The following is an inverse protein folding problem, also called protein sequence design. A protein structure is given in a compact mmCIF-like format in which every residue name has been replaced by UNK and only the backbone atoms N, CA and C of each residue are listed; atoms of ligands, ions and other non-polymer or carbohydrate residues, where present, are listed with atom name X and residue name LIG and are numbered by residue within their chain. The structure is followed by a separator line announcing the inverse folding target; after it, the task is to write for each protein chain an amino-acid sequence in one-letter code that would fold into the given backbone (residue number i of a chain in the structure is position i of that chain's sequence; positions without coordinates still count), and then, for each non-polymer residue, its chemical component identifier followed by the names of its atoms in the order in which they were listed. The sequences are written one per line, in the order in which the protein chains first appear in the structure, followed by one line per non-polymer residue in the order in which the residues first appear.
data_IF_009624516679
#
_entry.id   IF_009624516679
#
_cell.length_a   1.000
_cell.length_b   1.000
_cell.length_c   1.000
_cell.angle_alpha   90.00
_cell.angle_beta   90.00
_cell.angle_gamma   90.00
#
_symmetry.space_group_name_H-M   'P 1'
#
loop_
_entity.id
_entity.type
_entity.pdbx_description
1 polymer ?
#
# COMPACT_ATOMS: atom_id res chain seq x y z
N UNK A 1 -19.62 -15.68 -5.40
CA UNK A 1 -18.36 -15.55 -3.63
C UNK A 1 -19.95 -14.94 -3.30
N UNK A 2 -20.31 -15.18 -2.05
CA UNK A 2 -21.47 -14.79 -1.04
C UNK A 2 -20.96 -13.72 -0.37
N UNK A 3 -21.51 -12.61 -0.26
CA UNK A 3 -20.73 -11.45 0.77
C UNK A 3 -21.01 -12.09 1.95
N UNK A 4 -20.32 -11.52 2.99
CA UNK A 4 -20.68 -11.74 4.53
C UNK A 4 -20.95 -10.58 4.83
N UNK A 5 -21.84 -10.35 5.64
CA UNK A 5 -22.20 -8.78 6.55
C UNK A 5 -21.23 -8.76 7.90
N UNK A 6 -20.60 -7.32 7.79
CA UNK A 6 -20.07 -6.68 8.62
C UNK A 6 -20.95 -6.59 9.84
N UNK A 7 -22.29 -6.38 9.98
CA UNK A 7 -22.51 -5.84 11.13
C UNK A 7 -23.32 -7.61 11.92
N UNK A 8 -23.62 -8.38 11.55
CA UNK A 8 -24.07 -9.78 11.73
C UNK A 8 -23.73 -11.08 11.26
N UNK A 9 -22.64 -10.82 10.81
CA UNK A 9 -21.48 -12.42 10.08
C UNK A 9 -22.85 -13.18 9.22
N UNK A 10 -24.07 -12.36 8.41
CA UNK A 10 -24.83 -13.89 7.92
C UNK A 10 -24.18 -13.56 6.18
N UNK A 11 -24.65 -14.37 5.89
CA UNK A 11 -24.69 -14.41 4.62
C UNK A 11 -25.22 -13.91 3.39
N UNK A 12 -24.96 -12.36 3.42
CA UNK A 12 -26.07 -11.17 2.73
C UNK A 12 -24.88 -10.14 2.57
N UNK A 13 -25.49 -9.12 1.60
CA UNK A 13 -24.31 -8.03 1.59
C UNK A 13 -24.65 -6.59 2.90
N UNK A 14 -24.34 -6.21 3.25
CA UNK A 14 -24.21 -5.46 4.12
C UNK A 14 -25.77 -4.31 3.97
N UNK A 15 -26.25 -4.05 2.87
CA UNK A 15 -27.53 -3.05 2.40
C UNK A 15 -28.80 -4.09 2.75
N UNK A 16 -29.00 -5.36 3.19
CA UNK A 16 -29.85 -6.22 3.05
C UNK A 16 -29.66 -6.78 4.64
N UNK A 17 -28.81 -6.44 5.60
CA UNK A 17 -29.01 -7.02 7.20
C UNK A 17 -30.49 -6.04 7.54
N UNK A 18 -30.94 -6.45 8.35
CA UNK A 18 -32.21 -6.10 8.97
C UNK A 18 -31.59 -5.63 10.39
N UNK A 19 -30.06 -5.37 10.60
CA UNK A 19 -30.09 -5.07 12.02
C UNK A 19 -29.44 -3.62 11.27
N UNK A 20 -30.35 -2.65 11.75
CA UNK A 20 -30.29 -0.86 11.34
C UNK A 20 -29.65 -0.54 12.62
N UNK A 21 -29.51 -0.67 13.87
CA UNK A 21 -29.11 -0.26 15.32
C UNK A 21 -27.82 -0.46 15.51
N UNK A 22 -27.24 0.33 15.67
CA UNK A 22 -25.39 0.48 16.25
C UNK A 22 -25.67 -1.06 17.54
N UNK A 23 -24.22 -1.92 17.07
CA UNK A 23 -23.98 -2.51 17.82
C UNK A 23 -23.28 -2.15 18.92
N UNK A 24 -23.50 -1.81 20.25
CA UNK A 24 -23.03 -1.70 21.41
C UNK A 24 -21.39 -2.41 21.67
N UNK A 25 -21.08 -3.69 21.54
CA UNK A 25 -20.16 -4.71 21.23
C UNK A 25 -19.81 -5.17 19.93
N UNK A 26 -19.28 -4.52 18.92
CA UNK A 26 -19.06 -4.97 17.30
C UNK A 26 -18.13 -6.32 17.57
N UNK A 27 -18.35 -7.28 16.82
CA UNK A 27 -17.59 -7.85 16.57
C UNK A 27 -16.38 -8.30 15.76
N UNK A 28 -15.51 -8.76 15.45
CA UNK A 28 -14.52 -8.35 14.81
C UNK A 28 -14.62 -9.73 13.75
N UNK A 29 -14.74 -10.26 12.48
CA UNK A 29 -14.99 -10.95 11.96
C UNK A 29 -13.46 -11.73 11.49
N UNK A 30 -12.62 -11.26 11.63
CA UNK A 30 -11.09 -11.80 11.49
C UNK A 30 -10.70 -12.22 12.84
N UNK A 31 -11.02 -11.66 13.83
CA UNK A 31 -9.94 -12.51 15.11
C UNK A 31 -11.42 -12.81 16.20
N UNK A 32 -12.38 -12.78 16.10
CA UNK A 32 -13.83 -13.30 17.04
C UNK A 32 -14.15 -12.49 18.27
N UNK A 33 -12.69 -11.46 18.17
CA UNK A 33 -13.29 -10.80 19.69
C UNK A 33 -14.26 -9.61 19.66
N UNK A 34 -14.46 -9.45 20.62
CA UNK A 34 -15.92 -7.94 20.60
C UNK A 34 -14.65 -6.49 20.89
N UNK A 35 -15.51 -5.03 20.60
CA UNK A 35 -14.42 -4.14 20.66
C UNK A 35 -14.23 -3.50 19.63
N UNK A 36 -14.01 -4.04 18.73
CA UNK A 36 -13.78 -3.75 17.60
C UNK A 36 -14.16 -4.78 16.00
N UNK A 37 -14.77 -3.53 14.62
CA UNK A 37 -14.59 -4.38 13.62
C UNK A 37 -13.81 -4.75 12.90
N UNK A 38 -14.40 -5.63 11.73
CA UNK A 38 -13.07 -6.40 11.25
C UNK A 38 -11.70 -5.37 10.00
N UNK A 39 -12.22 -3.91 10.36
CA UNK A 39 -11.56 -3.05 9.44
C UNK A 39 -10.43 -2.13 10.43
N UNK A 40 -10.63 -2.46 11.83
CA UNK A 40 -9.30 -1.68 12.46
C UNK A 40 -8.25 -1.81 12.59
N UNK A 41 -7.43 -1.02 12.39
CA UNK A 41 -5.63 -0.92 12.26
C UNK A 41 -4.91 -1.74 13.19
N UNK A 42 -5.61 -2.12 14.75
CA UNK A 42 -5.15 -2.65 15.88
C UNK A 42 -5.30 -4.59 16.21
N UNK A 43 -6.10 -4.87 14.98
CA UNK A 43 -6.47 -6.13 15.25
C UNK A 43 -5.78 -7.33 15.19
N UNK A 44 -5.17 -8.16 16.40
CA UNK A 44 -3.90 -9.01 16.48
C UNK A 44 -4.20 -10.00 15.12
N UNK A 45 -5.26 -10.16 14.61
CA UNK A 45 -5.38 -11.15 13.50
C UNK A 45 -4.61 -10.55 11.87
N UNK A 46 -4.68 -9.48 12.27
CA UNK A 46 -4.16 -8.59 11.09
C UNK A 46 -2.70 -8.57 11.38
N UNK A 47 -1.65 -8.99 10.13
CA UNK A 47 -0.32 -8.53 10.37
C UNK A 47 0.10 -7.02 10.56
N UNK A 48 0.72 -6.93 11.37
CA UNK A 48 1.76 -5.53 11.40
C UNK A 48 3.08 -5.38 10.25
N UNK A 49 2.27 -4.54 9.34
CA UNK A 49 3.29 -3.97 8.43
C UNK A 49 4.53 -3.36 9.27
N UNK A 50 5.21 -4.47 9.55
CA UNK A 50 6.94 -3.66 9.93
C UNK A 50 7.66 -2.85 8.95
N UNK A 51 7.74 -1.87 9.48
CA UNK A 51 8.60 -0.92 8.33
C UNK A 51 10.14 -1.31 8.16
N UNK A 52 10.34 -2.19 7.32
CA UNK A 52 11.99 -2.96 7.17
C UNK A 52 12.70 -1.36 6.94
N UNK A 53 13.48 -0.94 8.26
CA UNK A 53 14.31 0.07 7.72
C UNK A 53 15.07 0.31 6.04
N UNK A 54 15.04 -1.21 5.63
CA UNK A 54 15.91 -1.53 4.25
C UNK A 54 14.49 -1.20 3.22
N UNK A 55 14.00 0.42 3.52
CA UNK A 55 13.43 0.86 2.46
C UNK A 55 14.04 0.61 0.99
N UNK A 56 14.20 -0.08 0.31
CA UNK A 56 14.58 0.18 -1.25
C UNK A 56 13.61 1.45 -1.10
N UNK A 57 15.08 2.40 -1.45
CA UNK A 57 14.32 4.07 -1.94
C UNK A 57 13.76 3.37 -3.26
N UNK A 58 12.09 3.59 -2.71
CA UNK A 58 11.73 3.73 -4.24
C UNK A 58 11.95 5.11 -4.99
N UNK A 59 12.63 5.16 -5.85
CA UNK A 59 12.86 6.15 -5.73
C UNK A 59 11.57 6.94 -7.32
N UNK A 60 10.85 8.12 -6.68
CA UNK A 60 9.67 8.61 -7.16
C UNK A 60 10.13 8.72 -8.77
N UNK A 61 8.82 8.79 -9.62
CA UNK A 61 9.24 8.58 -11.27
C UNK A 61 10.05 10.28 -11.11
N UNK A 62 10.25 11.39 -10.59
CA UNK A 62 10.90 12.64 -11.05
C UNK A 62 12.05 12.15 -10.58
N UNK A 63 12.76 11.49 -9.73
CA UNK A 63 14.02 11.27 -9.35
C UNK A 63 14.35 10.37 -10.33
N UNK A 64 13.38 9.06 -11.20
CA UNK A 64 14.04 8.34 -11.96
C UNK A 64 14.29 8.90 -13.22
N UNK A 65 13.35 10.34 -13.72
CA UNK A 65 13.52 10.77 -15.10
C UNK A 65 14.64 11.87 -14.80
N UNK A 66 15.02 12.23 -13.65
CA UNK A 66 16.03 13.47 -13.61
C UNK A 66 17.54 12.81 -13.35
N UNK A 67 17.04 11.15 -13.38
CA UNK A 67 18.39 10.53 -13.64
C UNK A 67 19.01 10.36 -14.66
N UNK A 68 17.89 9.90 -15.80
CA UNK A 68 17.97 9.88 -17.27
C UNK A 68 19.17 11.24 -17.51
N UNK A 69 18.34 12.56 -17.35
CA UNK A 69 18.84 13.39 -17.85
C UNK A 69 20.30 13.96 -17.68
N UNK A 70 20.91 13.46 -16.59
CA UNK A 70 21.75 13.52 -16.02
C UNK A 70 22.90 12.19 -17.01
N UNK A 71 22.46 11.53 -17.18
CA UNK A 71 23.23 10.10 -17.65
C UNK A 71 23.25 10.83 -19.35
N UNK A 72 22.39 11.43 -20.06
CA UNK A 72 22.41 11.35 -21.24
C UNK A 72 23.60 12.61 -21.29
N UNK A 73 23.18 13.80 -20.26
CA UNK A 73 24.29 15.31 -20.51
C UNK A 73 25.79 14.59 -20.04
N UNK A 74 26.06 13.37 -19.48
CA UNK A 74 26.91 13.04 -19.04
C UNK A 74 27.96 12.43 -20.21
N UNK A 75 26.83 11.55 -21.02
CA UNK A 75 27.15 10.50 -22.61
C UNK A 75 27.89 12.03 -23.54
N UNK A 76 26.68 13.00 -24.05
CA UNK A 76 27.06 13.78 -24.50
C UNK A 76 28.73 14.85 -24.23
N UNK A 77 28.90 15.17 -22.87
CA UNK A 77 30.52 15.79 -22.30
C UNK A 77 31.53 14.28 -23.02
N UNK A 78 31.32 13.10 -22.57
CA UNK A 78 32.45 12.05 -22.68
C UNK A 78 32.40 11.99 -24.20
N UNK A 79 31.76 12.26 -25.12
CA UNK A 79 31.76 11.92 -26.86
C UNK A 79 32.42 13.53 -27.36
N UNK A 80 32.18 14.45 -26.50
CA UNK A 80 33.09 15.96 -26.81
C UNK A 80 34.18 15.73 -26.71
N UNK A 81 34.93 15.08 -25.71
CA UNK A 81 36.13 15.08 -24.93
C UNK A 81 37.04 13.96 -25.85
N UNK A 82 36.48 13.14 -26.39
CA UNK A 82 37.19 11.97 -27.42
C UNK A 82 37.03 12.56 -28.74
N UNK A 83 37.08 13.44 -29.35
CA UNK A 83 36.83 13.46 -30.33
C UNK A 83 38.00 14.70 -30.68
N UNK A 84 38.65 15.26 -29.59
CA UNK A 84 39.81 16.52 -29.47
C UNK A 84 41.52 15.36 -29.25
N UNK A 85 41.53 14.52 -29.66
CA UNK A 85 42.86 14.03 -29.10
C UNK A 85 43.20 13.22 -30.57
N UNK A 86 42.97 13.55 -32.03
CA UNK A 86 43.35 13.34 -33.02
C UNK A 86 44.37 14.41 -33.34
N UNK A 87 46.03 14.20 -32.90
CA UNK A 87 46.94 14.67 -34.03
C UNK A 87 47.25 14.16 -35.65
#
# INVERSE_FOLDING_TARGET
MHPRCIKCNGEHAMRDCSITEKTEEPKCLNCGKKGHLAAWKGCKALPVIKKTSDGQSRKSYAQAAAEQKNKEEQTDRKDASLSGRGT
#
